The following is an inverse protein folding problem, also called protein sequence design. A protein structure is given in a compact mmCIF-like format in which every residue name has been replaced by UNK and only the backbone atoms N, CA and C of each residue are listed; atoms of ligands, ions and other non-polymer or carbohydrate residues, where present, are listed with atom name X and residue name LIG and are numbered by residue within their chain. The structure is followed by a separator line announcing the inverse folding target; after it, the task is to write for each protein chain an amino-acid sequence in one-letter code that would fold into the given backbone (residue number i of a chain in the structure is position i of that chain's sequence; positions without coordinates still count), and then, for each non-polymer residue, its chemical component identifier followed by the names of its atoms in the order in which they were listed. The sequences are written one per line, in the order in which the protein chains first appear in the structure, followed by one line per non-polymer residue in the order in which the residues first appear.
data_IF_646175725739
#
_entry.id   IF_646175725739
#
_cell.length_a   1.000
_cell.length_b   1.000
_cell.length_c   1.000
_cell.angle_alpha   90.00
_cell.angle_beta   90.00
_cell.angle_gamma   90.00
#
_symmetry.space_group_name_H-M   'P 1'
#
loop_
_entity.id
_entity.type
_entity.pdbx_description
1 polymer ?
#
# COMPACT_ATOMS: atom_id res chain seq x y z
N UNK A 1 -20.01 -4.90 10.09
CA UNK A 1 -20.88 -6.28 10.38
C UNK A 1 -22.21 -6.02 9.88
N UNK A 2 -22.86 -6.39 8.57
CA UNK A 2 -24.10 -5.87 7.71
C UNK A 2 -24.75 -6.96 7.70
N UNK A 3 -26.41 -7.30 7.96
CA UNK A 3 -27.25 -8.31 7.45
C UNK A 3 -27.51 -8.36 5.90
N UNK A 4 -27.01 -9.12 5.40
CA UNK A 4 -27.29 -9.35 3.67
C UNK A 4 -28.30 -10.25 3.56
N UNK A 5 -29.50 -10.84 4.64
CA UNK A 5 -30.21 -11.96 4.35
C UNK A 5 -31.62 -11.19 3.84
N UNK A 6 -32.67 -11.88 3.34
CA UNK A 6 -33.76 -11.31 3.02
C UNK A 6 -33.56 -10.43 2.26
N UNK A 7 -34.69 -9.39 2.37
CA UNK A 7 -34.86 -8.02 1.73
C UNK A 7 -34.11 -7.04 2.26
N UNK A 8 -32.97 -7.53 3.07
CA UNK A 8 -31.79 -6.93 3.56
C UNK A 8 -30.71 -7.06 2.79
N UNK A 9 -30.23 -7.88 1.86
CA UNK A 9 -29.67 -8.52 0.94
C UNK A 9 -29.88 -7.18 -0.20
N UNK A 10 -30.80 -5.98 -0.42
CA UNK A 10 -31.17 -5.45 -1.47
C UNK A 10 -30.95 -3.86 -0.97
N UNK A 11 -32.34 -3.98 0.28
CA UNK A 11 -32.75 -2.40 0.79
C UNK A 11 -31.77 -2.26 1.71
N UNK A 12 -31.47 -1.20 2.08
CA UNK A 12 -30.77 -0.42 3.28
C UNK A 12 -31.71 -0.47 4.57
N UNK A 13 -31.35 -0.58 5.84
CA UNK A 13 -32.10 0.14 6.33
C UNK A 13 -31.89 1.62 7.29
N UNK A 14 -32.97 1.96 8.20
CA UNK A 14 -33.16 3.34 8.21
C UNK A 14 -31.89 4.27 8.56
N UNK A 15 -31.06 5.03 7.86
CA UNK A 15 -30.08 5.83 8.64
C UNK A 15 -30.20 6.33 9.94
N UNK A 16 -31.68 6.54 10.31
CA UNK A 16 -31.86 6.82 11.71
C UNK A 16 -30.82 5.77 12.87
N UNK A 17 -31.52 3.99 12.29
CA UNK A 17 -30.94 3.10 12.77
C UNK A 17 -29.26 3.03 12.62
N UNK A 18 -28.95 2.70 11.62
CA UNK A 18 -27.74 2.86 10.97
C UNK A 18 -26.71 4.29 12.14
N UNK A 19 -26.64 4.91 12.39
CA UNK A 19 -26.29 6.41 13.05
C UNK A 19 -26.53 5.40 14.85
N UNK A 20 -27.42 5.08 15.10
CA UNK A 20 -27.65 4.98 16.43
C UNK A 20 -26.67 3.45 16.89
N UNK A 21 -26.94 2.38 15.93
CA UNK A 21 -26.32 1.49 16.11
C UNK A 21 -24.84 1.54 15.88
N UNK A 22 -24.09 2.24 15.31
CA UNK A 22 -23.02 2.75 15.02
C UNK A 22 -22.18 1.64 14.13
N UNK A 23 -22.97 0.88 12.87
CA UNK A 23 -22.82 -0.44 12.00
C UNK A 23 -23.70 -0.38 11.35
N UNK A 24 -22.94 -1.17 9.83
CA UNK A 24 -23.93 -1.55 8.63
C UNK A 24 -22.98 -2.05 7.59
N UNK A 25 -23.55 -2.32 6.16
CA UNK A 25 -22.59 -2.75 5.34
C UNK A 25 -22.37 -1.19 4.66
N UNK A 26 -22.45 -2.13 2.86
CA UNK A 26 -22.21 -0.72 2.63
C UNK A 26 -23.33 0.04 1.92
N UNK A 27 -24.37 -0.90 2.07
CA UNK A 27 -26.23 -0.24 1.57
C UNK A 27 -26.15 0.98 2.28
N UNK A 28 -26.50 0.42 3.68
CA UNK A 28 -26.44 0.96 5.08
C UNK A 28 -25.40 2.11 5.39
N UNK A 29 -24.19 2.28 5.24
CA UNK A 29 -22.95 3.39 5.15
C UNK A 29 -23.44 4.48 4.31
N UNK A 30 -23.69 4.35 3.14
CA UNK A 30 -24.03 4.80 1.77
C UNK A 30 -25.20 5.87 1.65
N UNK A 31 -26.14 5.22 2.36
CA UNK A 31 -27.37 5.78 2.78
C UNK A 31 -28.00 6.41 3.59
N UNK A 32 -26.91 6.10 4.48
CA UNK A 32 -26.44 7.31 5.86
C UNK A 32 -25.71 8.72 5.76
N UNK A 33 -24.49 8.20 4.62
CA UNK A 33 -23.53 9.38 4.15
C UNK A 33 -24.60 9.97 3.27
N UNK A 34 -25.09 9.77 2.15
CA UNK A 34 -26.17 10.70 1.32
C UNK A 34 -26.92 11.25 2.06
N UNK A 35 -27.98 10.52 3.02
CA UNK A 35 -28.40 11.27 4.20
C UNK A 35 -28.16 12.50 4.43
N UNK A 36 -26.70 12.32 5.29
CA UNK A 36 -26.45 13.35 6.01
C UNK A 36 -25.83 14.49 5.15
N UNK A 37 -25.29 14.00 3.92
CA UNK A 37 -24.80 15.57 3.03
C UNK A 37 -25.97 16.41 2.31
N UNK A 38 -26.48 15.57 2.05
CA UNK A 38 -28.33 16.16 1.40
C UNK A 38 -28.79 16.72 2.59
N UNK A 39 -28.86 16.43 3.75
CA UNK A 39 -29.36 17.40 5.01
C UNK A 39 -28.55 18.70 5.09
N UNK A 40 -27.16 18.56 4.92
CA UNK A 40 -26.77 19.75 4.80
C UNK A 40 -26.59 20.63 3.47
N UNK A 41 -27.80 20.12 2.72
CA UNK A 41 -27.38 21.25 1.24
C UNK A 41 -26.56 20.74 0.52
N UNK A 42 -25.68 19.35 0.36
CA UNK A 42 -24.66 19.52 -0.26
C UNK A 42 -25.49 18.46 -1.70
N UNK A 43 -24.85 18.14 -2.63
CA UNK A 43 -25.25 17.25 -3.95
C UNK A 43 -24.62 15.84 -3.04
N UNK A 44 -25.86 15.03 -3.27
CA UNK A 44 -25.68 13.36 -3.21
C UNK A 44 -25.93 12.52 -3.93
N UNK A 45 -25.12 11.32 -4.46
CA UNK A 45 -25.73 10.51 -5.58
C UNK A 45 -25.09 9.13 -4.75
N UNK A 46 -26.10 7.95 -4.77
CA UNK A 46 -26.01 7.09 -4.80
C UNK A 46 -25.40 6.25 -6.20
N UNK A 47 -24.37 5.16 -5.94
CA UNK A 47 -23.69 5.18 -7.10
C UNK A 47 -23.54 3.69 -6.47
N UNK A 48 -24.02 2.41 -7.76
CA UNK A 48 -23.52 1.23 -7.60
C UNK A 48 -22.49 1.08 -8.18
N UNK A 49 -21.50 -0.19 -7.25
CA UNK A 49 -20.06 -0.72 -7.73
C UNK A 49 -20.11 -2.02 -8.41
N UNK A 50 -19.43 -2.77 -8.97
CA UNK A 50 -18.55 -4.01 -8.96
C UNK A 50 -17.22 -3.90 -7.98
N UNK A 51 -16.80 -4.50 -7.02
CA UNK A 51 -16.31 -4.61 -6.15
C UNK A 51 -15.08 -5.89 -6.60
N UNK A 52 -15.21 -6.34 -7.63
CA UNK A 52 -15.09 -7.29 -8.25
C UNK A 52 -14.38 -7.44 -9.63
N UNK A 53 -15.14 -6.89 -10.26
CA UNK A 53 -15.14 -6.90 -12.00
C UNK A 53 -14.64 -5.74 -11.88
N UNK A 54 -13.37 -5.07 -12.29
CA UNK A 54 -12.79 -3.78 -13.11
C UNK A 54 -13.52 -3.58 -14.47
N UNK A 55 -13.20 -4.43 -15.48
CA UNK A 55 -13.25 -3.95 -16.55
C UNK A 55 -14.11 -4.69 -17.29
N UNK A 56 -14.85 -5.72 -16.75
CA UNK A 56 -15.85 -6.45 -17.24
C UNK A 56 -17.27 -5.89 -17.34
N UNK A 57 -17.71 -5.10 -16.70
CA UNK A 57 -18.77 -4.40 -16.29
C UNK A 57 -19.46 -4.45 -17.39
N UNK A 58 -18.83 -4.01 -18.13
CA UNK A 58 -20.05 -3.07 -19.99
C UNK A 58 -20.66 -4.32 -20.34
N UNK A 59 -19.61 -5.33 -20.67
CA UNK A 59 -19.52 -7.01 -21.02
C UNK A 59 -20.73 -7.54 -20.25
N UNK A 60 -21.84 -7.80 -19.05
CA UNK A 60 -22.81 -7.88 -18.44
C UNK A 60 -23.89 -7.59 -19.39
N UNK A 61 -25.23 -8.35 -19.25
CA UNK A 61 -26.05 -8.17 -19.90
C UNK A 61 -27.16 -7.28 -18.49
N UNK A 62 -27.57 -6.14 -18.42
CA UNK A 62 -28.07 -5.30 -17.33
C UNK A 62 -29.15 -6.68 -16.27
N UNK A 63 -28.65 -6.28 -15.09
CA UNK A 63 -28.85 -6.76 -14.12
C UNK A 63 -28.70 -6.45 -12.68
N UNK A 64 -29.68 -6.22 -11.92
CA UNK A 64 -29.48 -5.69 -10.11
C UNK A 64 -28.47 -6.92 -9.85
N UNK A 65 -27.77 -8.32 -10.36
CA UNK A 65 -26.70 -8.93 -9.50
C UNK A 65 -25.66 -8.52 -10.34
N UNK A 66 -25.34 -7.37 -11.07
CA UNK A 66 -23.96 -7.35 -11.88
C UNK A 66 -23.47 -5.68 -10.60
N UNK A 67 -23.98 -5.99 -9.64
CA UNK A 67 -23.35 -4.70 -9.06
C UNK A 67 -23.50 -5.48 -7.25
N UNK A 68 -22.60 -5.41 -6.68
CA UNK A 68 -22.56 -5.85 -5.14
C UNK A 68 -22.21 -5.12 -4.42
N UNK A 69 -22.18 -4.21 -4.73
CA UNK A 69 -20.82 -2.93 -3.62
C UNK A 69 -21.58 -1.39 -4.27
N UNK A 70 -21.95 -0.47 -3.06
CA UNK A 70 -22.91 0.91 -2.86
C UNK A 70 -21.67 1.87 -2.19
N UNK A 71 -21.33 2.84 -2.55
CA UNK A 71 -20.53 3.85 -2.37
C UNK A 71 -21.29 5.50 -2.94
N UNK A 72 -20.94 6.40 -3.02
CA UNK A 72 -21.45 8.16 -3.02
C UNK A 72 -20.38 8.66 -3.57
N UNK A 73 -21.27 9.39 -4.55
CA UNK A 73 -20.72 10.15 -5.33
C UNK A 73 -21.23 11.51 -4.48
N UNK A 74 -20.16 12.55 -4.22
CA UNK A 74 -20.49 14.00 -3.25
C UNK A 74 -20.31 15.12 -3.97
N UNK A 75 -21.31 16.15 -4.60
CA UNK A 75 -20.55 17.49 -5.26
C UNK A 75 -21.24 18.58 -4.42
N UNK A 76 -19.89 19.37 -4.72
CA UNK A 76 -19.60 20.85 -4.14
C UNK A 76 -19.51 21.93 -4.87
N UNK A 77 -19.86 22.87 -4.35
CA UNK A 77 -19.18 23.74 -5.67
C UNK A 77 -19.40 23.58 -7.02
N UNK A 78 -19.72 22.56 -7.84
CA UNK A 78 -19.31 22.09 -9.22
C UNK A 78 -18.46 20.86 -9.36
N UNK A 79 -17.81 20.50 -8.22
CA UNK A 79 -16.85 19.50 -8.13
C UNK A 79 -16.97 18.17 -7.61
N UNK A 80 -17.21 17.25 -8.14
CA UNK A 80 -18.04 15.91 -7.61
C UNK A 80 -16.51 15.02 -7.06
N UNK A 81 -16.82 13.91 -6.07
CA UNK A 81 -16.16 13.09 -5.54
C UNK A 81 -16.84 11.54 -5.36
N UNK A 82 -15.84 10.80 -5.65
CA UNK A 82 -16.55 9.59 -5.07
C UNK A 82 -15.81 8.90 -3.65
N UNK A 83 -17.00 8.85 -2.66
CA UNK A 83 -16.85 7.92 -1.32
C UNK A 83 -16.91 7.19 -1.05
N UNK A 84 -16.07 5.93 -0.69
CA UNK A 84 -16.50 4.38 -0.37
C UNK A 84 -16.76 4.61 1.07
N UNK A 85 -18.11 5.16 1.91
CA UNK A 85 -18.15 5.39 3.25
C UNK A 85 -17.93 3.66 3.97
N UNK A 86 -17.27 2.56 3.21
CA UNK A 86 -17.25 1.16 4.26
C UNK A 86 -15.63 1.20 4.35
N UNK A 87 -14.67 2.36 3.56
CA UNK A 87 -13.25 2.55 4.28
C UNK A 87 -13.39 3.07 5.57
N UNK A 88 -12.49 2.61 6.35
CA UNK A 88 -12.10 3.17 7.77
C UNK A 88 -11.03 3.88 7.83
N UNK A 89 -10.99 4.70 8.51
CA UNK A 89 -9.38 5.37 9.03
C UNK A 89 -8.62 5.89 8.13
N UNK A 90 -9.45 7.06 7.04
CA UNK A 90 -8.48 7.58 5.70
C UNK A 90 -8.09 8.46 6.55
N UNK A 91 -6.42 9.36 6.61
CA UNK A 91 -6.03 10.07 6.95
C UNK A 91 -6.17 11.30 5.87
N UNK A 92 -5.87 12.31 5.78
CA UNK A 92 -5.26 13.48 4.61
C UNK A 92 -7.01 14.09 4.42
N UNK A 93 -6.76 15.34 3.34
CA UNK A 93 -7.59 15.78 3.00
C UNK A 93 -8.80 15.06 2.34
N UNK A 94 -10.13 15.93 2.39
CA UNK A 94 -11.21 15.14 1.95
C UNK A 94 -11.01 14.32 0.11
N UNK A 95 -10.34 15.10 -0.08
CA UNK A 95 -9.81 15.13 -1.89
C UNK A 95 -8.70 14.27 -2.08
N UNK A 96 -7.86 13.88 -1.02
CA UNK A 96 -6.76 13.18 -1.43
C UNK A 96 -7.41 11.92 -0.58
N UNK A 97 -8.88 11.37 -0.33
CA UNK A 97 -9.00 9.97 0.53
C UNK A 97 -9.24 9.15 -0.81
N UNK A 98 -8.65 8.04 -0.88
CA UNK A 98 -8.34 6.95 -1.42
C UNK A 98 -9.41 6.30 -1.92
N UNK A 99 -10.05 6.47 -3.38
CA UNK A 99 -11.10 5.43 -3.81
C UNK A 99 -11.05 4.34 -4.33
N UNK A 100 -11.50 3.20 -4.29
CA UNK A 100 -10.66 2.24 -4.88
C UNK A 100 -11.71 1.95 -6.11
N UNK A 101 -10.05 1.79 -7.33
CA UNK A 101 -10.86 1.38 -8.71
C UNK A 101 -12.12 0.23 -9.08
N UNK A 102 -13.28 1.16 -9.31
CA UNK A 102 -14.22 0.03 -9.62
C UNK A 102 -14.76 -0.23 -10.94
N UNK A 103 -13.77 0.42 -11.88
CA UNK A 103 -14.12 0.12 -13.36
C UNK A 103 -15.27 1.47 -13.53
N UNK A 104 -15.97 0.89 -14.61
CA UNK A 104 -17.43 1.34 -14.75
C UNK A 104 -18.37 1.10 -13.17
N UNK A 105 -19.39 2.59 -13.47
CA UNK A 105 -20.50 2.27 -12.49
C UNK A 105 -21.52 3.12 -12.22
N UNK A 106 -22.66 2.70 -11.93
CA UNK A 106 -24.13 3.34 -12.16
C UNK A 106 -24.36 4.10 -11.06
N UNK A 107 -24.59 5.46 -11.70
CA UNK A 107 -25.36 6.05 -10.66
C UNK A 107 -26.85 5.73 -10.46
N UNK A 108 -27.47 5.40 -9.14
CA UNK A 108 -28.48 5.49 -9.29
C UNK A 108 -29.63 6.54 -9.22
N UNK A 109 -29.85 6.64 -10.61
CA UNK A 109 -30.75 8.37 -10.97
C UNK A 109 -31.79 7.62 -11.87
N UNK A 110 -32.72 7.98 -12.21
CA UNK A 110 -33.95 7.55 -13.28
C UNK A 110 -33.22 7.70 -14.62
N UNK A 111 -33.22 6.72 -15.55
CA UNK A 111 -32.17 6.41 -16.91
C UNK A 111 -30.48 6.36 -16.63
N UNK A 112 -30.14 6.25 -15.38
CA UNK A 112 -28.76 6.60 -15.32
C UNK A 112 -27.91 5.91 -16.06
N UNK A 113 -26.49 6.35 -16.27
CA UNK A 113 -25.78 5.84 -17.37
C UNK A 113 -24.68 4.92 -16.78
N UNK A 114 -24.14 4.14 -17.25
CA UNK A 114 -22.44 3.71 -16.49
C UNK A 114 -21.50 4.65 -17.05
N UNK A 115 -20.39 5.21 -16.03
CA UNK A 115 -19.75 6.21 -15.73
C UNK A 115 -18.50 5.79 -15.27
N UNK A 116 -17.42 6.33 -16.01
CA UNK A 116 -16.01 5.69 -15.78
C UNK A 116 -15.41 6.31 -14.02
N UNK A 117 -14.32 5.56 -13.26
CA UNK A 117 -13.53 6.13 -12.64
C UNK A 117 -12.64 5.99 -12.69
N UNK A 118 -11.65 6.78 -12.15
CA UNK A 118 -10.07 7.03 -12.19
C UNK A 118 -9.19 6.07 -11.42
N UNK A 119 -8.66 5.19 -12.05
CA UNK A 119 -7.59 4.24 -11.65
C UNK A 119 -5.96 5.01 -11.33
N UNK A 120 -5.87 5.84 -10.53
CA UNK A 120 -5.02 6.72 -10.21
C UNK A 120 -4.18 5.99 -8.68
N UNK A 121 -2.64 6.10 -8.58
CA UNK A 121 -1.91 5.77 -7.95
C UNK A 121 -2.29 6.40 -6.35
N UNK A 122 -2.69 5.52 -5.69
CA UNK A 122 -3.26 6.39 -4.63
C UNK A 122 -2.12 6.27 -3.42
N UNK A 123 -1.41 5.76 -3.46
CA UNK A 123 -0.43 5.23 -2.63
C UNK A 123 1.41 5.16 -2.81
N UNK A 124 2.43 5.36 -2.09
CA UNK A 124 3.52 4.77 -2.19
C UNK A 124 3.84 4.45 -0.88
N UNK A 125 5.03 3.23 -0.99
CA UNK A 125 5.81 2.76 0.22
C UNK A 125 7.12 3.14 0.19
N UNK A 126 7.95 3.61 1.16
CA UNK A 126 9.19 3.93 1.08
C UNK A 126 10.22 3.39 2.38
N UNK A 127 10.90 2.81 1.42
CA UNK A 127 11.68 1.88 2.79
C UNK A 127 13.61 2.63 2.95
N UNK A 128 14.05 2.81 3.67
CA UNK A 128 14.98 3.01 4.24
C UNK A 128 15.87 2.05 4.82
N UNK A 129 17.02 1.50 4.31
CA UNK A 129 17.78 0.25 5.12
C UNK A 129 18.80 0.87 5.27
N UNK A 130 19.59 0.95 6.60
CA UNK A 130 20.85 1.73 7.28
C UNK A 130 21.31 0.03 7.90
N UNK A 131 22.59 0.31 7.07
CA UNK A 131 23.42 -1.35 7.86
C UNK A 131 24.97 -0.66 7.89
N UNK A 132 24.90 -0.26 9.59
CA UNK A 132 26.61 0.42 9.88
C UNK A 132 27.18 -0.98 10.24
N UNK A 133 28.27 -1.36 9.41
CA UNK A 133 29.07 -2.44 9.45
C UNK A 133 29.61 -2.23 10.45
N UNK A 134 30.07 -3.47 11.37
CA UNK A 134 31.24 -3.43 12.61
C UNK A 134 32.65 -4.30 12.14
N UNK A 135 34.17 -3.86 12.68
CA UNK A 135 34.93 -4.11 12.86
C UNK A 135 35.29 -5.81 12.69
N UNK A 136 34.37 -6.20 13.13
CA UNK A 136 34.39 -8.16 13.83
C UNK A 136 33.36 -8.61 12.36
N UNK A 137 32.73 -7.89 11.60
CA UNK A 137 31.82 -8.30 10.76
C UNK A 137 30.36 -8.31 11.22
N UNK A 138 30.11 -7.79 12.33
CA UNK A 138 28.66 -7.65 12.75
C UNK A 138 28.41 -6.45 12.10
N UNK A 139 26.68 -5.90 12.12
CA UNK A 139 26.51 -4.65 11.72
C UNK A 139 25.14 -4.67 12.02
N UNK A 140 25.05 -3.38 12.25
CA UNK A 140 23.50 -3.16 13.25
C UNK A 140 22.51 -2.60 11.95
N UNK A 141 21.18 -2.87 11.40
CA UNK A 141 20.28 -3.06 10.82
C UNK A 141 19.40 -1.00 11.21
N UNK A 142 18.99 -0.30 10.59
CA UNK A 142 18.19 0.99 10.63
C UNK A 142 17.33 0.49 9.71
N UNK A 143 16.10 0.43 10.32
CA UNK A 143 15.13 0.44 8.85
C UNK A 143 14.02 1.71 9.29
N UNK A 144 13.34 2.22 8.68
CA UNK A 144 12.95 3.32 7.91
C UNK A 144 11.51 2.89 7.15
N UNK A 145 10.33 2.81 7.23
CA UNK A 145 9.22 2.71 6.55
C UNK A 145 8.46 3.47 6.26
N UNK A 146 8.25 4.48 5.34
CA UNK A 146 7.06 5.51 5.37
C UNK A 146 6.39 5.23 3.88
N UNK A 147 4.75 5.29 5.03
CA UNK A 147 3.92 5.25 3.71
C UNK A 147 3.34 5.93 3.81
N UNK A 148 2.30 6.18 2.16
CA UNK A 148 1.76 7.83 1.99
C UNK A 148 0.14 7.12 1.50
N UNK A 149 -0.77 7.76 1.34
CA UNK A 149 -1.91 7.59 0.53
C UNK A 149 -2.31 6.15 1.29
N UNK A 150 -3.45 5.67 0.43
CA UNK A 150 -3.58 4.37 0.73
C UNK A 150 -3.24 3.47 1.64
N UNK A 151 -1.64 3.19 1.12
CA UNK A 151 -0.82 2.62 1.81
C UNK A 151 -0.62 2.92 3.61
N UNK A 152 -0.86 4.64 3.88
CA UNK A 152 -0.77 4.72 4.78
C UNK A 152 -1.99 4.32 6.18
N UNK A 153 -3.19 4.61 5.14
CA UNK A 153 -4.58 3.99 5.93
C UNK A 153 -4.59 2.57 5.86
N UNK A 154 -3.86 1.59 5.04
CA UNK A 154 -3.55 0.24 5.22
C UNK A 154 -3.16 0.03 6.66
N UNK A 155 -1.36 0.80 6.40
CA UNK A 155 -0.80 0.59 7.98
C UNK A 155 -1.30 1.13 9.29
N UNK A 156 -2.32 2.40 8.72
CA UNK A 156 -2.69 2.69 10.40
C UNK A 156 -4.02 1.43 10.38
N UNK A 157 -4.73 1.03 9.78
CA UNK A 157 -5.52 -0.08 9.93
C UNK A 157 -5.06 -1.31 10.51
N UNK A 158 -4.10 -1.90 9.89
CA UNK A 158 -3.13 -2.94 10.25
C UNK A 158 -2.55 -2.93 11.58
N UNK A 159 -1.90 -1.70 12.10
CA UNK A 159 -1.56 -1.30 13.64
C UNK A 159 -2.84 -1.05 14.53
N UNK A 160 -4.02 -0.71 14.02
CA UNK A 160 -5.04 -0.53 14.95
C UNK A 160 -5.64 -1.99 15.47
N UNK A 161 -5.45 -3.17 14.75
CA UNK A 161 -5.80 -4.45 14.15
C UNK A 161 -5.29 -5.45 14.92
N UNK A 162 -3.84 -5.43 14.93
CA UNK A 162 -2.82 -6.23 15.63
C UNK A 162 -2.07 -5.90 16.38
N UNK A 163 -1.59 -6.82 17.68
CA UNK A 163 -1.09 -6.21 18.77
C UNK A 163 0.38 -6.34 18.46
N UNK A 164 1.16 -5.31 18.15
CA UNK A 164 2.20 -4.82 18.64
C UNK A 164 3.22 -5.89 18.67
N UNK A 165 3.10 -6.27 19.62
CA UNK A 165 3.92 -7.69 19.96
C UNK A 165 3.91 -8.66 18.30
N UNK A 166 2.71 -9.06 17.75
CA UNK A 166 2.71 -9.25 16.87
C UNK A 166 3.76 -9.01 15.66
N UNK A 167 3.42 -7.80 15.61
CA UNK A 167 3.67 -7.14 14.31
C UNK A 167 5.21 -6.80 14.52
N UNK A 168 6.08 -6.55 15.71
CA UNK A 168 7.08 -6.86 16.09
C UNK A 168 7.55 -8.40 15.83
N UNK A 169 7.35 -9.41 15.99
CA UNK A 169 7.88 -11.00 15.55
C UNK A 169 7.47 -10.81 14.30
N UNK A 170 6.62 -10.50 13.16
CA UNK A 170 6.50 -10.42 11.87
C UNK A 170 7.72 -10.06 11.33
N UNK A 171 7.99 -8.83 11.82
CA UNK A 171 9.11 -8.46 11.24
C UNK A 171 9.93 -8.68 11.28
N UNK A 172 10.54 -8.78 12.41
CA UNK A 172 11.69 -9.89 12.93
C UNK A 172 12.18 -11.06 12.18
N UNK A 173 10.67 -11.54 11.62
CA UNK A 173 10.96 -13.05 11.10
C UNK A 173 11.18 -13.02 9.66
N UNK A 174 10.93 -11.93 9.16
CA UNK A 174 11.24 -11.28 7.97
C UNK A 174 12.40 -10.85 7.49
N UNK A 175 12.96 -10.33 8.26
CA UNK A 175 14.82 -9.77 8.48
C UNK A 175 15.43 -11.16 8.57
N UNK A 176 15.29 -12.40 9.44
CA UNK A 176 15.83 -13.30 9.63
C UNK A 176 15.99 -14.08 8.52
N UNK A 177 15.29 -14.48 7.42
CA UNK A 177 15.31 -14.88 6.50
C UNK A 177 16.63 -14.67 5.76
N UNK A 178 17.44 -13.20 5.24
CA UNK A 178 17.99 -12.88 4.52
C UNK A 178 19.36 -12.61 5.44
N UNK A 179 19.55 -12.29 6.70
CA UNK A 179 20.34 -12.02 7.79
C UNK A 179 20.61 -13.45 8.77
N UNK A 180 21.06 -13.83 8.93
CA UNK A 180 21.63 -15.03 9.66
C UNK A 180 22.01 -14.60 10.96
N UNK A 181 21.58 -15.31 12.13
CA UNK A 181 21.86 -14.77 13.32
C UNK A 181 21.96 -13.08 14.14
N UNK A 182 20.35 -12.75 13.09
CA UNK A 182 19.79 -11.36 12.93
C UNK A 182 18.55 -11.19 14.58
N UNK A 183 19.07 -10.16 15.77
CA UNK A 183 18.49 -10.23 16.58
C UNK A 183 17.57 -8.60 16.82
N UNK A 184 16.11 -8.50 17.79
CA UNK A 184 15.71 -7.19 17.77
C UNK A 184 16.61 -6.34 18.91
N UNK A 185 17.02 -5.72 18.73
CA UNK A 185 17.82 -4.62 19.52
C UNK A 185 17.19 -3.53 20.19
N UNK A 186 15.84 -2.92 19.72
CA UNK A 186 15.12 -2.01 20.52
C UNK A 186 13.35 -2.58 19.72
N UNK A 187 12.70 -1.70 20.61
CA UNK A 187 11.44 -2.35 20.22
C UNK A 187 10.69 -1.65 18.85
N UNK A 188 10.30 -1.77 18.19
CA UNK A 188 9.27 -0.92 17.40
C UNK A 188 9.03 0.53 17.74
N UNK A 189 9.22 1.45 16.44
CA UNK A 189 8.28 2.27 16.59
C UNK A 189 7.56 2.96 15.61
N UNK A 190 6.65 3.78 16.06
CA UNK A 190 5.73 4.10 14.91
C UNK A 190 5.09 4.90 14.71
N UNK A 191 4.53 6.15 13.99
CA UNK A 191 4.22 7.86 13.74
C UNK A 191 3.02 7.56 12.62
N UNK A 192 1.55 8.16 13.27
CA UNK A 192 0.85 8.45 12.38
C UNK A 192 0.50 9.81 12.19
N UNK A 193 0.60 10.64 11.10
CA UNK A 193 0.04 11.90 10.90
C UNK A 193 -0.70 11.37 10.15
N UNK A 194 -2.13 11.72 10.69
CA UNK A 194 -3.35 11.75 10.00
C UNK A 194 -3.45 12.35 9.61
N UNK A 195 -3.55 13.70 9.11
CA UNK A 195 -3.45 14.90 8.52
C UNK A 195 -2.88 15.03 7.42
N UNK A 196 -1.75 14.47 7.51
CA UNK A 196 -0.67 14.67 6.17
C UNK A 196 -0.93 12.85 5.10
N UNK A 197 -2.00 11.88 5.87
CA UNK A 197 -2.32 10.76 5.38
C UNK A 197 -0.56 10.19 4.91
N UNK A 198 -0.15 10.05 6.35
CA UNK A 198 1.11 9.70 6.68
C UNK A 198 1.23 8.31 7.89
N UNK A 199 1.83 7.33 7.55
CA UNK A 199 2.24 6.27 8.56
C UNK A 199 4.04 5.82 8.29
N UNK A 200 4.26 6.11 9.48
CA UNK A 200 6.15 5.71 9.39
C UNK A 200 5.76 4.38 10.79
N UNK A 201 7.18 3.46 10.46
CA UNK A 201 7.75 2.69 11.08
C UNK A 201 9.14 2.32 11.40
N UNK A 202 9.66 2.17 12.25
CA UNK A 202 11.33 2.60 12.42
C UNK A 202 11.58 1.37 13.71
N UNK A 203 12.42 0.64 12.79
CA UNK A 203 12.76 -1.02 13.37
C UNK A 203 14.08 -0.89 13.60
N UNK A 204 15.18 -1.22 14.72
CA UNK A 204 16.46 -1.91 14.74
C UNK A 204 16.89 -3.04 15.09
N UNK A 205 17.50 -3.42 14.79
CA UNK A 205 18.65 -4.99 14.79
C UNK A 205 19.71 -4.69 14.55
N UNK A 206 20.47 -6.24 15.06
CA UNK A 206 21.70 -5.98 15.09
C UNK A 206 21.87 -7.35 14.57
N UNK A 207 23.09 -7.75 13.38
CA UNK A 207 23.31 -9.03 12.91
C UNK A 207 24.55 -9.34 12.96
N UNK A 208 24.71 -10.29 13.82
CA UNK A 208 25.87 -10.65 14.48
C UNK A 208 26.89 -11.05 13.59
N UNK A 209 26.46 -11.22 12.23
CA UNK A 209 27.13 -12.07 11.55
C UNK A 209 26.61 -11.21 9.72
N UNK A 210 27.20 -10.13 9.27
CA UNK A 210 26.91 -9.35 8.12
C UNK A 210 27.42 -9.58 7.28
N UNK A 211 28.71 -10.08 7.21
CA UNK A 211 29.95 -10.41 6.27
C UNK A 211 30.41 -12.01 6.51
N UNK A 212 30.69 -12.70 5.26
CA UNK A 212 30.96 -13.76 4.84
C UNK A 212 32.75 -13.48 4.20
N UNK A 213 33.19 -14.36 3.94
CA UNK A 213 34.51 -14.58 3.92
C UNK A 213 34.72 -15.30 2.51
N UNK A 214 34.18 -15.02 0.93
CA UNK A 214 35.02 -16.00 0.17
C UNK A 214 36.43 -16.48 0.32
N UNK A 215 36.32 -18.41 0.39
CA UNK A 215 36.61 -19.25 0.70
C UNK A 215 37.82 -19.44 -0.39
N UNK A 216 37.98 -18.48 -1.52
CA UNK A 216 38.33 -18.74 -2.68
C UNK A 216 39.10 -17.50 -3.16
N UNK A 217 38.67 -16.65 -2.73
CA UNK A 217 39.29 -15.36 -2.96
C UNK A 217 39.84 -14.43 -1.53
N UNK A 218 39.40 -15.19 -0.65
CA UNK A 218 39.43 -14.51 0.69
C UNK A 218 39.05 -13.21 0.41
N UNK A 219 37.67 -12.98 -0.09
CA UNK A 219 37.42 -11.49 -0.35
C UNK A 219 35.98 -11.66 0.87
N UNK A 220 35.61 -10.29 1.37
CA UNK A 220 34.42 -10.30 2.31
C UNK A 220 33.42 -9.93 1.71
N UNK A 221 32.43 -10.16 1.67
CA UNK A 221 30.97 -9.82 0.78
C UNK A 221 29.84 -9.56 2.15
N UNK A 222 28.81 -9.02 1.66
CA UNK A 222 27.69 -9.08 2.55
C UNK A 222 26.57 -9.21 1.10
N UNK A 223 25.40 -9.90 1.41
CA UNK A 223 24.06 -10.03 0.75
C UNK A 223 23.49 -9.05 1.15
N UNK A 224 23.17 -7.76 -0.31
CA UNK A 224 22.07 -7.11 -0.20
C UNK A 224 20.65 -7.72 -0.65
N UNK A 225 19.76 -7.60 0.28
CA UNK A 225 18.44 -8.24 -0.16
C UNK A 225 17.64 -6.60 -0.82
N UNK A 226 16.96 -6.60 -1.99
CA UNK A 226 15.54 -5.49 -1.62
C UNK A 226 14.45 -6.24 -1.83
N UNK A 227 14.03 -7.42 -0.75
CA UNK A 227 12.88 -8.24 -0.52
C UNK A 227 11.95 -7.86 -0.77
N UNK A 228 11.56 -6.26 -0.28
CA UNK A 228 10.40 -5.40 -0.33
C UNK A 228 9.87 -5.65 -1.89
N UNK A 229 11.00 -5.66 -2.85
CA UNK A 229 10.87 -5.20 -4.37
C UNK A 229 9.97 -6.89 -4.68
N UNK A 230 10.87 -7.73 -3.89
CA UNK A 230 10.27 -8.79 -4.62
C UNK A 230 9.12 -9.49 -4.16
N UNK A 231 8.65 -8.86 -3.57
CA UNK A 231 7.33 -9.01 -2.65
C UNK A 231 6.20 -8.72 -3.60
N UNK A 232 6.51 -8.17 -4.71
CA UNK A 232 5.29 -7.22 -5.52
C UNK A 232 5.64 -7.62 -6.51
N UNK A 233 6.40 -8.63 -6.88
CA UNK A 233 6.99 -9.39 -8.27
C UNK A 233 6.25 -10.85 -7.88
N UNK A 234 5.19 -11.25 -8.94
CA UNK A 234 4.68 -12.42 -9.09
C UNK A 234 5.88 -13.43 -9.29
N UNK A 235 5.36 -14.96 -9.06
CA UNK A 235 6.40 -16.04 -9.10
C UNK A 235 6.11 -16.36 -10.64
N UNK A 236 6.90 -16.06 -11.51
CA UNK A 236 6.82 -16.10 -13.00
C UNK A 236 7.41 -18.03 -13.40
N UNK A 237 6.88 -18.91 -13.56
CA UNK A 237 7.18 -20.16 -14.04
C UNK A 237 6.67 -20.59 -15.65
N UNK A 238 7.97 -21.54 -16.34
CA UNK A 238 7.73 -21.66 -17.95
C UNK A 238 6.56 -22.45 -18.08
N UNK A 239 6.02 -23.24 -17.12
CA UNK A 239 4.94 -23.74 -17.14
C UNK A 239 3.10 -23.12 -17.13
N UNK A 240 3.74 -22.34 -17.20
CA UNK A 240 2.03 -21.12 -16.55
C UNK A 240 1.70 -20.92 -18.14
N UNK A 241 0.28 -21.04 -18.15
CA UNK A 241 -0.68 -21.04 -19.14
C UNK A 241 -1.63 -19.65 -19.20
N UNK A 242 -1.55 -19.22 -17.74
CA UNK A 242 -2.90 -18.59 -16.86
C UNK A 242 -2.41 -17.01 -16.99
N UNK A 243 -2.87 -15.83 -17.45
CA UNK A 243 -2.20 -14.42 -17.11
C UNK A 243 -2.06 -14.33 -15.71
N UNK A 244 -1.13 -13.64 -15.65
CA UNK A 244 -0.55 -12.95 -14.06
C UNK A 244 -1.11 -11.68 -13.66
N UNK A 245 -1.67 -11.48 -12.80
CA UNK A 245 -2.62 -10.69 -12.03
C UNK A 245 -1.09 -9.93 -11.40
N UNK A 246 -1.16 -8.63 -11.75
CA UNK A 246 -0.30 -7.85 -10.88
C UNK A 246 -1.09 -6.97 -10.29
N UNK A 247 -0.31 -6.05 -8.99
CA UNK A 247 -1.67 -4.95 -8.54
C UNK A 247 -0.63 -3.81 -8.99
N UNK A 248 -1.32 -3.51 -9.36
CA UNK A 248 -1.32 -1.63 -9.90
C UNK A 248 -2.36 -0.88 -10.09
N UNK A 249 -2.30 0.38 -9.88
CA UNK A 249 -1.43 1.01 -9.73
C UNK A 249 -0.11 0.60 -8.86
N UNK A 250 0.96 1.12 -8.49
CA UNK A 250 1.76 0.75 -8.03
C UNK A 250 3.15 1.84 -7.53
N UNK A 251 3.78 1.99 -6.85
CA UNK A 251 4.84 2.88 -6.25
C UNK A 251 6.01 2.31 -5.16
N UNK A 252 6.80 2.02 -5.54
CA UNK A 252 8.24 1.50 -4.62
C UNK A 252 9.13 2.42 -4.47
N UNK A 253 9.61 2.73 -3.43
CA UNK A 253 11.23 3.16 -2.97
C UNK A 253 12.08 2.36 -2.03
N UNK A 254 12.89 1.99 -2.44
CA UNK A 254 13.69 1.53 -1.67
C UNK A 254 15.34 1.64 -1.96
N UNK A 255 15.88 2.52 -0.36
CA UNK A 255 17.04 3.03 -0.50
C UNK A 255 18.04 2.09 0.15
N UNK A 256 18.90 1.44 0.24
CA UNK A 256 19.95 1.09 1.01
C UNK A 256 21.12 1.47 0.89
N UNK A 257 21.74 1.85 2.34
CA UNK A 257 22.65 2.77 2.51
C UNK A 257 23.60 1.24 3.66
N UNK A 258 25.01 1.10 3.08
CA UNK A 258 26.05 0.23 3.54
C UNK A 258 27.34 1.08 4.05
N UNK A 259 27.40 1.40 5.38
CA UNK A 259 28.13 2.10 6.02
C UNK A 259 29.33 1.26 6.72
N UNK A 260 30.48 1.63 6.15
CA UNK A 260 31.54 1.35 6.50
C UNK A 260 31.99 1.99 8.19
N UNK A 261 33.36 0.72 8.53
CA UNK A 261 33.42 0.90 10.08
C UNK A 261 34.26 2.36 10.31
N UNK A 262 33.92 2.87 11.28
CA UNK A 262 35.22 4.09 11.64
C UNK A 262 35.53 5.04 10.37
N UNK A 263 34.40 5.62 9.29
CA UNK A 263 34.71 6.78 8.16
C UNK A 263 35.62 6.04 7.58
N UNK A 264 35.67 4.71 7.24
CA UNK A 264 36.95 3.71 6.25
C UNK A 264 35.64 4.66 4.75
N UNK A 265 36.67 5.06 3.93
CA UNK A 265 36.12 5.00 2.77
C UNK A 265 35.50 4.17 1.45
N UNK A 266 34.48 4.30 1.17
CA UNK A 266 34.25 3.24 0.05
C UNK A 266 34.95 3.73 -1.37
N UNK A 267 35.32 2.81 -2.22
CA UNK A 267 35.87 3.41 -3.26
C UNK A 267 34.69 4.40 -4.45
N UNK A 268 35.58 5.22 -5.06
CA UNK A 268 34.32 6.04 -6.28
C UNK A 268 33.50 4.64 -6.86
N UNK A 269 31.90 4.67 -7.10
CA UNK A 269 31.32 4.25 -7.25
C UNK A 269 30.43 4.97 -7.82
N UNK A 270 29.63 4.98 -9.33
CA UNK A 270 28.30 5.64 -9.83
C UNK A 270 28.48 4.55 -10.84
N UNK A 271 26.89 3.84 -10.58
CA UNK A 271 26.04 3.07 -11.99
C UNK A 271 24.80 3.37 -11.48
N UNK A 272 23.94 3.21 -12.63
CA UNK A 272 22.56 3.39 -12.66
C UNK A 272 22.04 2.81 -14.41
N UNK A 273 20.98 2.09 -13.80
CA UNK A 273 20.46 1.05 -14.84
C UNK A 273 19.00 1.52 -14.57
N UNK A 274 18.10 2.15 -15.57
CA UNK A 274 16.69 2.48 -15.86
C UNK A 274 15.92 1.65 -16.79
N UNK A 275 14.77 1.12 -16.61
CA UNK A 275 13.97 0.60 -17.67
C UNK A 275 12.98 1.08 -17.77
N UNK A 276 12.36 1.44 -18.86
CA UNK A 276 10.98 2.18 -18.84
C UNK A 276 10.05 1.76 -19.82
N UNK A 277 8.75 1.48 -19.34
CA UNK A 277 7.83 0.21 -20.30
C UNK A 277 6.43 0.81 -19.98
N UNK A 278 5.71 0.82 -21.37
CA UNK A 278 4.47 0.86 -21.09
C UNK A 278 3.58 0.50 -19.61
N UNK A 279 3.98 -0.58 -19.61
CA UNK A 279 3.10 -0.82 -18.17
C UNK A 279 4.25 -0.91 -16.47
N UNK A 280 5.37 -0.44 -17.20
CA UNK A 280 6.24 -0.53 -15.62
C UNK A 280 7.33 -0.07 -15.83
N UNK A 281 7.96 0.82 -14.88
CA UNK A 281 9.41 1.13 -14.77
C UNK A 281 10.10 0.56 -13.63
N UNK A 282 11.44 0.17 -14.08
CA UNK A 282 11.98 -0.60 -12.73
C UNK A 282 13.71 0.62 -13.34
N UNK A 283 14.42 0.98 -11.78
CA UNK A 283 15.19 2.24 -11.93
C UNK A 283 16.50 0.77 -10.50
N UNK A 284 17.69 1.58 -11.19
CA UNK A 284 18.55 0.62 -9.85
C UNK A 284 19.66 1.95 -9.53
N UNK A 285 19.68 2.31 -8.88
CA UNK A 285 21.21 3.61 -8.91
C UNK A 285 22.02 2.84 -7.87
N UNK A 286 23.44 3.34 -7.97
CA UNK A 286 24.72 2.43 -7.15
C UNK A 286 25.70 3.96 -7.14
N UNK A 287 25.46 4.48 -5.87
CA UNK A 287 26.68 5.59 -5.31
C UNK A 287 27.31 5.73 -4.14
N UNK A 288 29.06 6.06 -4.39
CA UNK A 288 29.52 6.15 -2.98
C UNK A 288 29.84 6.86 -2.43
N UNK A 289 29.67 7.92 -1.14
CA UNK A 289 30.13 8.82 -0.67
C UNK A 289 30.43 8.80 0.73
N UNK A 290 31.81 8.92 1.00
CA UNK A 290 32.69 9.04 1.86
C UNK A 290 32.75 7.46 2.08
N UNK A 291 32.04 7.02 3.32
CA UNK A 291 32.10 5.89 3.95
C UNK A 291 31.34 4.82 3.27
N UNK A 292 30.32 5.67 2.72
CA UNK A 292 29.01 5.01 2.82
C UNK A 292 28.50 4.54 1.46
N UNK A 293 28.41 3.48 0.85
CA UNK A 293 27.99 2.91 -0.21
C UNK A 293 26.02 2.96 -0.28
N UNK A 294 25.05 3.76 -1.39
CA UNK A 294 24.04 3.69 -1.54
C UNK A 294 23.39 3.14 -2.54
N UNK A 295 22.39 2.18 -2.67
CA UNK A 295 21.52 1.24 -3.86
C UNK A 295 20.36 1.80 -3.65
N UNK A 296 19.73 2.51 -4.57
CA UNK A 296 18.00 3.02 -4.81
C UNK A 296 17.71 2.33 -5.74
N UNK A 297 16.68 1.38 -5.58
CA UNK A 297 16.00 0.94 -6.00
C UNK A 297 14.34 1.64 -6.10
N UNK A 298 13.84 1.87 -7.67
CA UNK A 298 12.30 2.43 -8.13
C UNK A 298 11.87 1.24 -8.64
N UNK A 299 10.59 1.06 -8.43
CA UNK A 299 9.39 0.13 -9.25
C UNK A 299 8.26 0.77 -9.12
N UNK A 300 7.93 0.92 -9.82
CA UNK A 300 6.47 0.69 -10.51
C UNK A 300 5.85 0.31 -11.73
N UNK A 301 4.27 0.24 -11.20
CA UNK A 301 3.70 -0.44 -12.02
C UNK A 301 2.37 0.59 -12.51
N UNK A 302 2.02 0.39 -14.01
CA UNK A 302 1.17 1.50 -14.55
C UNK A 302 -0.05 1.11 -15.29
N UNK A 303 -1.14 1.60 -15.51
CA UNK A 303 -2.05 1.37 -16.23
C UNK A 303 -1.82 1.50 -17.78
N UNK A 304 -2.39 0.37 -18.16
CA UNK A 304 -1.87 -0.03 -19.91
C UNK A 304 -3.41 0.60 -20.80
#
# INVERSE_FOLDING_TARGET
MGVEVGEYSHRANNPEKVFDQRYGDCKDKSVLLSALLKYKGLGATLVLANSYEEYELPEYLPSPSAFNHMVVYAEVDGRGQYIDPTISNQGGHIRDRYFPFYGKVLWATKGGKLNDTEKIVSGNTRVEERFQLQKDGGATLDVLTIYTGANADNMRNYFKQTAKKQIETSYLEYYQRFYKQLSKRSALTYEDDVENNVFSTREYYTIKQAVDVDAATGRRHMGIYSATLSNYLPEVNDARTAPIALQYPLSIEHDVYVINPEGKPVPAMKEATFTDRESYYFGKTISTSKDTLKIAYRLGFHDT
#
